data_IF_324644255982
#
_entry.id   IF_324644255982
#
_cell.length_a   1.000
_cell.length_b   1.000
_cell.length_c   1.000
_cell.angle_alpha   90.00
_cell.angle_beta   90.00
_cell.angle_gamma   90.00
#
_symmetry.space_group_name_H-M   'P 1'
#
loop_
_entity.id
_entity.type
_entity.pdbx_description
1 polymer ?
#
# COMPACT_ATOMS: atom_id res chain seq x y z
N UNK A 1 21.22 -6.54 -4.40
CA UNK A 1 22.17 -6.07 -2.64
C UNK A 1 21.75 -5.95 -1.55
N UNK A 2 21.89 -6.78 -0.73
CA UNK A 2 21.24 -6.48 0.40
C UNK A 2 20.56 -5.09 1.15
N UNK A 3 20.11 -4.49 1.71
CA UNK A 3 20.10 -3.45 2.48
C UNK A 3 20.31 -3.58 3.83
N UNK A 4 21.41 -3.64 3.78
CA UNK A 4 21.63 -3.80 5.37
C UNK A 4 21.19 -2.90 6.30
N UNK A 5 20.26 -1.71 6.24
CA UNK A 5 19.64 -0.51 6.93
C UNK A 5 18.36 -1.53 7.82
N UNK A 6 17.85 -2.65 7.23
CA UNK A 6 16.80 -3.76 7.44
C UNK A 6 17.37 -4.60 8.49
N UNK A 7 18.94 -4.69 8.14
CA UNK A 7 19.31 -6.25 9.24
C UNK A 7 19.74 -5.94 10.48
N UNK A 8 19.39 -6.24 11.64
CA UNK A 8 19.49 -6.03 12.80
C UNK A 8 20.03 -7.43 13.92
N UNK A 9 20.97 -7.10 14.75
CA UNK A 9 21.30 -8.05 15.65
C UNK A 9 20.04 -8.37 16.46
N UNK A 10 20.11 -9.62 17.09
CA UNK A 10 19.12 -10.10 18.23
C UNK A 10 19.24 -9.69 19.52
N UNK A 11 20.26 -8.50 19.88
CA UNK A 11 20.55 -7.97 20.89
C UNK A 11 20.40 -6.58 21.07
N UNK A 12 19.71 -5.56 20.12
CA UNK A 12 19.10 -4.93 20.25
C UNK A 12 17.81 -4.79 20.91
N UNK A 13 17.65 -3.61 21.66
CA UNK A 13 16.03 -3.27 22.31
C UNK A 13 15.25 -3.04 21.43
N UNK A 14 13.72 -3.29 21.66
CA UNK A 14 12.65 -2.85 20.91
C UNK A 14 12.96 -1.52 20.45
N UNK A 15 13.20 -0.60 21.56
CA UNK A 15 13.00 0.59 21.77
C UNK A 15 13.96 1.33 19.67
N UNK A 16 15.26 0.21 20.10
CA UNK A 16 16.09 0.55 18.94
C UNK A 16 15.23 0.26 17.70
N UNK A 17 15.11 -0.96 17.88
CA UNK A 17 14.43 -1.64 16.26
C UNK A 17 13.03 -0.67 16.30
N UNK A 18 12.82 -0.16 17.17
CA UNK A 18 11.32 1.15 16.53
C UNK A 18 11.81 2.71 15.81
N UNK A 19 12.99 2.79 16.76
CA UNK A 19 13.84 3.91 15.91
C UNK A 19 14.43 3.67 14.42
N UNK A 20 14.46 2.42 14.31
CA UNK A 20 15.28 2.05 12.94
C UNK A 20 14.27 1.64 12.40
N UNK A 21 13.00 1.20 12.43
CA UNK A 21 11.99 1.12 11.60
C UNK A 21 11.34 2.56 11.33
N UNK A 22 11.06 4.02 11.98
CA UNK A 22 11.30 5.31 12.05
C UNK A 22 12.05 5.78 10.49
N UNK A 23 13.40 5.92 11.10
CA UNK A 23 14.31 6.02 10.32
C UNK A 23 14.18 5.56 9.06
N UNK A 24 14.39 4.13 8.79
CA UNK A 24 14.31 3.70 7.40
C UNK A 24 12.73 3.56 6.93
N UNK A 25 11.43 3.98 7.31
CA UNK A 25 10.20 3.87 7.02
C UNK A 25 10.02 2.06 6.89
N UNK A 26 10.83 1.52 7.36
CA UNK A 26 10.64 0.41 7.39
C UNK A 26 9.65 -0.38 8.23
N UNK A 27 8.45 -1.29 7.58
CA UNK A 27 7.55 -1.79 8.62
C UNK A 27 7.69 -3.41 9.64
N UNK A 28 8.91 -3.82 8.97
CA UNK A 28 9.97 -4.84 8.91
C UNK A 28 11.21 -4.94 9.03
N UNK A 29 12.12 -5.52 10.40
CA UNK A 29 13.52 -5.71 9.89
C UNK A 29 13.60 -7.28 10.25
N UNK A 30 14.74 -7.46 9.48
CA UNK A 30 15.17 -9.02 9.65
C UNK A 30 16.58 -9.18 10.87
N UNK A 31 15.95 -10.33 11.99
CA UNK A 31 17.01 -10.34 12.96
C UNK A 31 18.06 -11.40 12.44
N UNK A 32 19.55 -10.66 12.65
CA UNK A 32 20.75 -11.81 12.58
C UNK A 32 21.38 -12.22 13.71
N UNK A 33 22.25 -13.04 13.61
CA UNK A 33 23.13 -13.15 14.32
C UNK A 33 24.54 -13.31 13.73
N UNK A 34 25.05 -12.28 13.85
CA UNK A 34 26.10 -12.51 12.68
C UNK A 34 25.98 -12.36 11.08
N UNK A 35 25.99 -13.34 10.79
CA UNK A 35 25.15 -13.81 9.50
C UNK A 35 24.13 -14.36 9.12
N UNK A 36 24.14 -15.00 10.59
CA UNK A 36 23.09 -16.05 10.23
C UNK A 36 21.79 -15.64 10.37
N UNK A 37 20.53 -16.02 9.93
CA UNK A 37 19.28 -15.75 9.56
C UNK A 37 18.51 -16.43 10.88
N UNK A 38 18.23 -15.28 12.03
CA UNK A 38 17.22 -16.06 13.31
C UNK A 38 15.24 -15.67 13.20
N UNK A 39 15.34 -14.34 12.07
CA UNK A 39 13.54 -14.26 12.35
C UNK A 39 13.60 -12.82 12.12
N UNK A 40 12.49 -12.43 11.66
CA UNK A 40 11.53 -10.79 11.84
C UNK A 40 11.13 -10.36 13.03
N UNK A 41 11.46 -9.07 12.66
CA UNK A 41 10.24 -8.51 13.70
C UNK A 41 9.51 -7.44 13.07
N UNK A 42 8.40 -7.26 12.99
CA UNK A 42 7.48 -6.44 12.43
C UNK A 42 7.12 -5.43 13.25
N UNK A 43 6.50 -3.74 13.14
CA UNK A 43 6.26 -2.85 13.91
C UNK A 43 4.66 -3.38 14.79
N UNK A 44 4.19 -4.55 14.04
CA UNK A 44 2.70 -5.42 14.78
C UNK A 44 3.54 -6.19 15.91
N UNK A 45 4.85 -6.49 16.26
CA UNK A 45 5.08 -7.25 17.06
C UNK A 45 5.56 -6.76 18.27
N UNK A 46 6.19 -5.58 18.07
CA UNK A 46 6.23 -3.95 18.75
C UNK A 46 5.30 -3.39 19.59
N UNK A 47 4.22 -3.32 18.71
CA UNK A 47 2.77 -3.13 19.33
C UNK A 47 1.99 -3.83 20.03
N UNK A 48 2.29 -5.45 19.76
CA UNK A 48 1.68 -6.55 20.58
C UNK A 48 2.94 -6.64 22.16
N UNK A 49 3.85 -6.39 21.79
CA UNK A 49 4.76 -5.96 23.28
C UNK A 49 4.72 -4.65 23.97
N UNK A 50 4.50 -3.43 23.62
CA UNK A 50 3.85 -2.80 24.48
C UNK A 50 2.20 -2.90 24.72
N UNK A 51 1.33 -3.62 24.19
CA UNK A 51 -0.19 -3.59 24.84
C UNK A 51 -0.12 -4.58 25.89
N UNK A 52 0.98 -5.37 26.10
CA UNK A 52 1.21 -6.22 26.83
C UNK A 52 2.07 -5.86 27.93
N UNK A 53 1.82 -4.58 27.83
CA UNK A 53 3.05 -3.83 29.02
C UNK A 53 4.46 -4.36 29.15
N UNK A 54 4.99 -4.34 28.18
CA UNK A 54 6.79 -5.08 28.09
C UNK A 54 7.30 -3.67 28.22
N UNK A 55 8.74 -3.63 28.61
CA UNK A 55 9.34 -2.37 28.07
C UNK A 55 10.10 -2.94 27.13
N UNK A 56 10.24 -1.64 26.87
CA UNK A 56 11.16 -1.39 25.23
C UNK A 56 12.87 -1.53 25.15
N UNK A 57 13.13 -1.92 26.69
CA UNK A 57 14.69 -1.95 27.07
C UNK A 57 14.87 -3.59 26.44
N UNK A 58 13.98 -4.48 26.23
CA UNK A 58 13.71 -6.37 26.24
C UNK A 58 14.55 -6.11 24.97
N UNK A 59 15.55 -7.26 24.49
CA UNK A 59 15.98 -7.79 23.39
C UNK A 59 14.55 -8.12 22.48
N UNK A 60 15.09 -7.79 20.95
CA UNK A 60 14.07 -8.24 19.98
C UNK A 60 14.06 -9.35 19.73
N UNK A 61 14.92 -10.09 20.23
CA UNK A 61 14.73 -11.67 19.96
C UNK A 61 13.82 -12.61 20.98
N UNK A 62 13.26 -11.79 22.12
CA UNK A 62 12.26 -12.19 23.39
C UNK A 62 10.60 -11.87 22.38
N UNK A 63 10.99 -11.31 21.29
CA UNK A 63 9.81 -11.01 19.89
C UNK A 63 9.61 -11.00 18.39
N UNK A 64 11.05 -11.42 18.16
CA UNK A 64 11.33 -11.88 16.81
C UNK A 64 10.18 -13.44 16.74
N UNK A 65 9.69 -13.22 15.31
CA UNK A 65 9.17 -14.34 15.20
C UNK A 65 10.54 -15.50 13.98
N UNK A 66 10.81 -16.31 14.97
CA UNK A 66 11.64 -17.30 14.34
C UNK A 66 10.71 -18.42 13.16
N UNK A 67 9.90 -18.86 13.15
CA UNK A 67 8.94 -19.61 12.64
C UNK A 67 8.18 -18.91 11.40
N UNK A 68 9.62 -18.56 10.56
CA UNK A 68 8.81 -17.94 8.98
C UNK A 68 9.02 -18.55 7.69
N UNK A 69 8.43 -18.32 6.87
CA UNK A 69 8.60 -19.07 5.85
C UNK A 69 9.97 -17.95 5.01
N UNK A 70 10.99 -18.74 4.74
CA UNK A 70 12.51 -18.51 3.83
C UNK A 70 12.47 -19.29 2.20
N UNK A 71 13.36 -18.42 1.64
CA UNK A 71 13.64 -18.98 0.15
C UNK A 71 15.34 -19.46 0.09
N UNK A 72 15.44 -20.17 -0.27
CA UNK A 72 16.61 -20.83 -0.48
C UNK A 72 17.68 -20.40 -1.80
N UNK A 73 18.90 -19.59 -1.48
CA UNK A 73 19.43 -19.31 -2.64
C UNK A 73 19.54 -20.10 -4.22
N UNK A 74 19.02 -21.43 -3.75
CA UNK A 74 18.63 -22.33 -4.63
C UNK A 74 17.16 -22.73 -5.44
N UNK A 75 16.20 -21.81 -4.83
CA UNK A 75 14.52 -21.56 -5.05
C UNK A 75 14.56 -21.16 -6.70
N UNK A 76 13.67 -21.70 -7.52
CA UNK A 76 13.68 -21.38 -8.38
C UNK A 76 12.46 -19.70 -8.15
N UNK A 77 12.97 -18.48 -8.71
CA UNK A 77 12.48 -17.47 -8.60
C UNK A 77 10.77 -17.52 -8.69
N UNK A 78 10.10 -18.10 -10.13
CA UNK A 78 8.89 -18.44 -10.34
C UNK A 78 7.96 -18.80 -9.14
N UNK A 79 9.17 -19.78 -8.15
CA UNK A 79 8.39 -20.41 -7.61
C UNK A 79 8.08 -19.61 -6.03
N UNK A 80 9.04 -18.95 -5.91
CA UNK A 80 9.07 -17.61 -4.85
C UNK A 80 8.03 -16.70 -4.54
N UNK A 81 8.17 -15.93 -5.92
CA UNK A 81 7.13 -15.31 -6.32
C UNK A 81 5.78 -15.68 -5.71
N UNK A 82 5.17 -16.96 -6.43
CA UNK A 82 4.11 -17.68 -6.59
C UNK A 82 3.86 -17.89 -4.71
N UNK A 83 4.85 -17.99 -4.02
CA UNK A 83 4.51 -18.40 -2.51
C UNK A 83 4.86 -17.15 -1.93
N UNK A 84 5.40 -16.22 -2.39
CA UNK A 84 5.10 -14.71 -1.87
C UNK A 84 3.41 -14.41 -1.95
N UNK A 85 3.27 -14.26 -3.55
CA UNK A 85 1.53 -14.35 -3.62
C UNK A 85 0.71 -15.18 -2.96
N UNK A 86 0.56 -16.22 -2.62
CA UNK A 86 -0.39 -17.07 -1.64
C UNK A 86 -0.16 -16.64 -0.47
N UNK A 87 0.79 -16.68 0.30
CA UNK A 87 0.84 -16.08 1.71
C UNK A 87 0.50 -14.88 2.12
N UNK A 88 0.97 -13.89 0.96
CA UNK A 88 0.75 -12.92 1.15
C UNK A 88 1.82 -12.10 2.08
N UNK A 89 2.95 -12.62 1.40
CA UNK A 89 4.49 -12.19 2.03
C UNK A 89 4.99 -10.87 1.76
N UNK A 90 5.36 -9.98 1.97
CA UNK A 90 5.50 -8.70 1.61
C UNK A 90 7.16 -8.58 1.58
N UNK A 91 8.00 -9.12 2.28
CA UNK A 91 9.98 -9.47 2.49
C UNK A 91 9.86 -11.20 2.73
N UNK A 92 10.81 -11.66 1.85
CA UNK A 92 10.98 -13.39 1.83
C UNK A 92 12.79 -13.11 2.19
N UNK A 93 13.06 -13.57 3.46
CA UNK A 93 14.59 -13.84 3.19
C UNK A 93 14.65 -14.67 2.63
N UNK A 94 15.86 -14.53 2.13
CA UNK A 94 16.73 -15.70 1.35
C UNK A 94 18.28 -16.08 2.04
N UNK A 95 17.78 -17.73 2.74
CA UNK A 95 19.00 -18.13 2.98
C UNK A 95 19.97 -19.02 2.54
N UNK A 96 20.95 -19.03 2.83
CA UNK A 96 22.29 -20.33 2.27
C UNK A 96 21.90 -21.67 2.90
N UNK A 97 22.60 -22.51 2.23
CA UNK A 97 22.54 -23.85 2.67
C UNK A 97 23.52 -24.10 4.58
N UNK A 98 23.65 -22.67 5.01
CA UNK A 98 24.58 -22.91 6.11
C UNK A 98 23.14 -22.02 7.01
N UNK A 99 22.50 -21.53 6.41
CA UNK A 99 21.23 -20.82 7.28
C UNK A 99 21.70 -19.59 7.50
N UNK A 100 22.73 -18.88 6.53
CA UNK A 100 22.88 -17.55 6.68
C UNK A 100 22.25 -16.61 5.53
N UNK A 101 22.18 -15.30 6.40
CA UNK A 101 21.32 -14.37 4.84
C UNK A 101 21.83 -14.01 3.61
N UNK A 102 21.65 -14.35 2.84
CA UNK A 102 21.98 -14.17 1.52
C UNK A 102 21.34 -12.55 0.98
N UNK A 103 19.84 -13.02 0.94
CA UNK A 103 19.33 -11.26 0.43
C UNK A 103 17.96 -11.75 0.60
N UNK A 104 17.07 -10.40 0.68
CA UNK A 104 15.74 -10.42 1.18
C UNK A 104 15.29 -9.57 0.08
N UNK A 105 14.24 -10.44 -0.65
CA UNK A 105 13.44 -9.88 -1.92
C UNK A 105 12.11 -9.34 -1.14
N UNK A 106 12.13 -8.02 -1.54
CA UNK A 106 11.12 -6.99 -1.24
C UNK A 106 9.56 -7.08 -2.34
N UNK A 107 7.92 -7.34 -1.84
CA UNK A 107 7.13 -7.24 -2.86
C UNK A 107 7.43 -6.57 -4.29
N UNK A 108 7.49 -5.15 -3.60
CA UNK A 108 8.13 -3.91 -4.40
C UNK A 108 8.33 -4.13 -5.77
N UNK A 109 9.80 -4.88 -5.73
CA UNK A 109 11.10 -5.33 -6.37
C UNK A 109 10.34 -6.44 -7.21
N UNK A 110 9.54 -7.68 -6.85
CA UNK A 110 9.30 -8.60 -7.76
C UNK A 110 7.71 -8.05 -8.60
N UNK A 111 7.22 -7.57 -8.44
CA UNK A 111 6.06 -7.34 -8.98
C UNK A 111 5.98 -5.55 -8.94
N UNK A 112 7.06 -4.96 -9.69
CA UNK A 112 6.96 -3.70 -10.64
C UNK A 112 5.96 -3.22 -11.24
N UNK A 113 5.76 -2.80 -12.28
CA UNK A 113 4.54 -1.95 -13.08
C UNK A 113 4.69 -3.20 -14.31
N UNK A 114 5.79 -4.46 -14.53
CA UNK A 114 6.03 -4.61 -15.65
C UNK A 114 5.58 -6.09 -15.39
N UNK A 115 5.43 -6.73 -14.33
CA UNK A 115 4.49 -7.91 -14.27
C UNK A 115 2.91 -7.32 -14.32
N UNK A 116 2.58 -6.62 -14.43
CA UNK A 116 0.79 -6.40 -14.57
C UNK A 116 0.65 -6.21 -16.21
N UNK A 117 1.77 -6.79 -17.23
CA UNK A 117 0.96 -6.73 -18.80
C UNK A 117 0.35 -7.63 -19.20
N UNK A 118 0.21 -9.17 -18.01
CA UNK A 118 -0.42 -10.04 -18.45
C UNK A 118 -1.94 -10.45 -18.07
N UNK A 119 -2.62 -8.95 -17.37
CA UNK A 119 -3.71 -9.29 -17.00
C UNK A 119 -4.18 -8.79 -18.12
N UNK A 120 -5.86 -9.39 -18.41
CA UNK A 120 -6.59 -8.91 -19.57
C UNK A 120 -6.80 -7.81 -19.12
N UNK A 121 -7.24 -6.60 -20.22
CA UNK A 121 -7.63 -5.17 -19.98
C UNK A 121 -9.46 -5.58 -19.05
N UNK A 122 -9.63 -4.63 -18.18
CA UNK A 122 -10.73 -4.91 -17.57
C UNK A 122 -11.23 -3.74 -17.74
N UNK A 123 -12.31 -3.76 -19.54
CA UNK A 123 -12.89 -2.52 -19.39
C UNK A 123 -14.28 -2.60 -18.97
N UNK A 124 -14.50 -2.29 -17.12
CA UNK A 124 -15.22 -1.50 -16.79
C UNK A 124 -15.01 0.00 -16.35
N UNK A 125 -16.97 0.50 -16.33
CA UNK A 125 -16.59 1.61 -15.79
C UNK A 125 -16.11 2.05 -14.41
N UNK A 126 -15.80 2.92 -13.90
CA UNK A 126 -14.94 2.92 -12.33
C UNK A 126 -15.70 4.74 -11.70
N UNK A 127 -16.00 4.60 -10.47
CA UNK A 127 -16.79 5.25 -9.97
C UNK A 127 -16.09 5.38 -8.28
N UNK A 128 -15.52 6.73 -8.64
CA UNK A 128 -14.54 7.47 -7.84
C UNK A 128 -15.52 8.17 -6.77
N UNK A 129 -15.49 7.67 -5.46
CA UNK A 129 -16.35 8.55 -4.21
C UNK A 129 -15.80 9.73 -3.65
N UNK A 130 -15.72 10.61 -4.53
CA UNK A 130 -14.68 12.10 -4.31
C UNK A 130 -15.69 12.93 -3.15
N UNK A 131 -16.98 13.08 -2.69
CA UNK A 131 -17.54 13.63 -2.19
C UNK A 131 -17.37 13.97 -0.43
N UNK A 132 -16.82 13.49 -0.41
CA UNK A 132 -16.48 13.48 1.30
C UNK A 132 -15.85 14.79 1.67
N UNK A 133 -15.73 14.92 2.52
CA UNK A 133 -15.30 16.54 3.28
C UNK A 133 -13.84 16.09 3.86
N UNK A 134 -12.98 15.03 4.14
CA UNK A 134 -11.87 14.59 4.31
C UNK A 134 -11.48 15.38 5.58
N UNK A 135 -12.19 15.37 6.76
CA UNK A 135 -12.17 15.74 7.99
C UNK A 135 -11.15 15.34 8.94
N UNK A 136 -10.33 13.64 8.65
CA UNK A 136 -9.37 13.24 9.21
C UNK A 136 -8.41 13.92 8.72
N UNK A 137 -8.00 14.96 7.64
CA UNK A 137 -6.54 15.33 7.04
C UNK A 137 -6.92 17.29 6.95
N UNK A 138 -8.08 17.52 8.41
CA UNK A 138 -7.84 18.67 8.76
C UNK A 138 -6.63 19.26 9.20
N UNK A 139 -6.36 20.03 9.29
CA UNK A 139 -6.55 21.50 8.83
C UNK A 139 -6.74 22.00 7.06
N UNK A 140 -5.77 20.75 6.56
CA UNK A 140 -5.55 20.75 5.04
C UNK A 140 -6.65 20.89 4.15
N UNK A 141 -7.67 20.01 4.97
CA UNK A 141 -9.45 19.45 3.39
C UNK A 141 -9.54 20.93 3.78
N UNK A 142 -9.66 21.97 4.45
CA UNK A 142 -10.24 23.04 4.53
C UNK A 142 -9.95 23.93 3.12
N UNK A 143 -9.09 24.09 3.04
CA UNK A 143 -8.57 24.50 1.74
C UNK A 143 -8.16 23.21 0.06
N UNK A 144 -7.92 22.69 0.19
CA UNK A 144 -7.93 21.57 -1.28
C UNK A 144 -8.56 20.38 -0.63
N UNK A 145 -9.75 20.16 -1.49
CA UNK A 145 -10.57 19.00 -1.36
C UNK A 145 -9.45 17.69 -1.45
N UNK A 146 -9.64 16.59 -0.51
CA UNK A 146 -8.71 15.25 -0.37
C UNK A 146 -8.63 14.32 -1.75
N UNK A 147 -9.52 14.47 -2.73
CA UNK A 147 -8.71 14.36 -4.26
C UNK A 147 -8.01 14.54 -4.55
N UNK A 148 -7.37 15.88 -4.37
CA UNK A 148 -6.59 17.19 -5.27
C UNK A 148 -5.61 17.15 -4.44
N UNK A 149 -5.44 16.40 -2.77
CA UNK A 149 -3.89 16.58 -2.02
C UNK A 149 -3.14 15.72 -2.57
N UNK A 150 -1.58 16.37 -3.14
CA UNK A 150 -0.54 15.84 -3.87
C UNK A 150 -0.13 14.74 -3.50
N UNK A 151 -0.29 13.73 -3.90
CA UNK A 151 1.33 12.19 -3.18
C UNK A 151 2.15 12.50 -4.72
N UNK A 152 3.45 13.29 -4.39
CA UNK A 152 4.83 13.20 -5.15
C UNK A 152 4.06 14.51 -6.49
N UNK A 153 4.42 13.81 -7.54
CA UNK A 153 3.68 14.86 -8.39
C UNK A 153 2.81 14.31 -9.24
N UNK A 154 2.01 13.77 -8.52
CA UNK A 154 -0.22 13.47 -8.97
C UNK A 154 -0.84 14.19 -7.71
N UNK A 155 -1.92 14.38 -7.57
CA UNK A 155 -2.81 14.11 -7.22
C UNK A 155 -3.50 12.37 -6.54
N UNK A 156 -3.88 12.28 -5.07
CA UNK A 156 -4.31 11.14 -4.76
C UNK A 156 -5.31 10.43 -6.01
N UNK A 157 -6.27 11.39 -6.21
CA UNK A 157 -7.41 11.18 -7.44
C UNK A 157 -6.76 10.99 -8.92
N UNK A 158 -5.38 11.42 -9.10
CA UNK A 158 -4.80 11.05 -10.44
C UNK A 158 -4.06 9.64 -10.09
N UNK A 159 -3.77 9.52 -8.89
CA UNK A 159 -3.12 7.88 -8.76
C UNK A 159 -3.98 7.34 -8.97
N UNK A 160 -5.03 7.17 -8.17
CA UNK A 160 -6.25 6.17 -8.57
C UNK A 160 -6.76 6.16 -9.59
N UNK A 161 -6.95 7.16 -10.45
CA UNK A 161 -7.44 6.78 -11.89
C UNK A 161 -6.13 6.17 -13.00
N UNK A 162 -4.76 7.02 -12.47
CA UNK A 162 -3.68 6.13 -13.34
C UNK A 162 -3.53 4.77 -13.14
N UNK A 163 -3.78 4.13 -11.91
CA UNK A 163 -3.67 2.70 -11.82
C UNK A 163 -5.32 2.06 -12.53
N UNK A 164 -6.16 2.17 -12.73
CA UNK A 164 -7.51 1.82 -13.62
C UNK A 164 -7.35 1.75 -14.93
N UNK A 165 -6.48 2.72 -15.39
CA UNK A 165 -6.48 3.10 -16.84
C UNK A 165 -5.03 1.84 -16.95
N UNK A 166 -4.38 1.95 -16.28
CA UNK A 166 -3.51 0.70 -16.78
C UNK A 166 -3.31 -0.63 -16.34
N UNK A 167 -4.77 -0.96 -15.70
CA UNK A 167 -5.63 -1.95 -15.69
C UNK A 167 -7.01 -1.93 -17.36
N UNK A 168 -6.43 -0.75 -17.91
CA UNK A 168 -7.53 -0.81 -18.97
C UNK A 168 -9.32 -0.31 -18.42
N UNK A 169 -9.39 0.66 -17.78
CA UNK A 169 -10.50 1.07 -17.48
C UNK A 169 -10.43 2.23 -17.94
N UNK A 170 -11.51 2.70 -19.01
CA UNK A 170 -11.21 4.30 -19.64
C UNK A 170 -12.56 5.40 -19.12
N UNK A 171 -13.53 4.17 -18.58
CA UNK A 171 -14.37 5.05 -18.20
C UNK A 171 -14.70 5.36 -16.71
N UNK A 172 -14.31 7.04 -16.45
CA UNK A 172 -14.27 7.34 -15.44
C UNK A 172 -15.53 8.22 -14.69
N UNK A 173 -15.86 7.84 -13.49
CA UNK A 173 -17.40 8.63 -13.30
C UNK A 173 -16.76 9.13 -12.07
N UNK A 174 -17.03 10.37 -11.31
CA UNK A 174 -16.61 10.99 -10.17
C UNK A 174 -17.77 11.61 -9.54
N UNK A 175 -18.02 11.17 -8.20
CA UNK A 175 -18.89 11.53 -7.11
C UNK A 175 -18.31 12.29 -6.46
N UNK A 176 -19.29 13.93 -6.48
CA UNK A 176 -18.62 14.88 -5.95
C UNK A 176 -19.51 15.57 -5.34
N UNK A 177 -19.19 16.98 -3.71
CA UNK A 177 -20.45 17.04 -2.82
C UNK A 177 -19.32 18.33 -2.31
N UNK A 178 -18.32 17.98 -1.91
CA UNK A 178 -17.54 19.27 -1.10
C UNK A 178 -16.61 19.82 -1.98
N UNK A 179 -16.33 20.86 -2.25
CA UNK A 179 -15.37 21.93 -3.46
C UNK A 179 -15.79 21.42 -4.54
N UNK A 180 -16.68 21.26 -4.56
CA UNK A 180 -16.87 20.62 -6.54
C UNK A 180 -16.27 21.48 -7.66
N UNK A 181 -16.32 22.75 -7.17
CA UNK A 181 -15.82 23.80 -8.38
C UNK A 181 -14.75 23.38 -8.70
N UNK A 182 -13.48 23.40 -7.55
CA UNK A 182 -12.32 23.58 -7.46
C UNK A 182 -11.95 21.74 -7.98
N UNK A 183 -12.05 21.02 -7.85
CA UNK A 183 -12.32 19.59 -8.48
C UNK A 183 -12.56 19.54 -10.06
N UNK A 184 -13.76 20.33 -10.06
CA UNK A 184 -14.11 19.99 -11.61
C UNK A 184 -13.07 21.10 -12.55
N UNK A 185 -12.51 22.56 -12.04
CA UNK A 185 -11.31 23.56 -12.49
C UNK A 185 -10.03 22.59 -12.50
N UNK A 186 -9.63 22.02 -11.80
CA UNK A 186 -8.25 21.45 -11.70
C UNK A 186 -8.57 20.61 -12.85
N UNK A 187 -9.15 19.34 -12.88
CA UNK A 187 -9.50 18.35 -14.29
C UNK A 187 -9.74 19.62 -15.28
N UNK A 188 -10.75 20.17 -15.55
CA UNK A 188 -11.02 20.98 -16.70
C UNK A 188 -9.13 21.60 -17.65
N UNK A 189 -8.44 21.57 -16.56
CA UNK A 189 -7.14 21.51 -17.24
C UNK A 189 -6.08 20.64 -17.82
N UNK A 190 -6.49 19.12 -17.61
CA UNK A 190 -6.47 17.99 -18.35
C UNK A 190 -7.26 17.01 -18.79
N UNK A 191 -7.66 17.74 -20.47
CA UNK A 191 -8.09 17.00 -20.75
C UNK A 191 -8.25 15.57 -21.32
N UNK A 192 -6.72 14.36 -20.89
CA UNK A 192 -6.59 13.47 -20.59
C UNK A 192 -7.55 12.75 -19.94
N UNK A 193 -7.72 13.49 -18.76
CA UNK A 193 -8.87 12.63 -17.51
C UNK A 193 -10.17 13.08 -18.33
N UNK A 194 -10.46 12.03 -19.25
CA UNK A 194 -12.18 12.31 -19.35
C UNK A 194 -13.08 11.72 -18.62
N UNK A 195 -13.44 12.41 -17.70
CA UNK A 195 -14.41 12.80 -16.13
C UNK A 195 -15.49 12.55 -16.57
N UNK A 196 -16.42 12.12 -16.40
CA UNK A 196 -18.13 12.30 -15.89
C UNK A 196 -18.39 12.35 -14.62
N UNK A 197 -18.81 13.84 -14.42
CA UNK A 197 -18.83 14.03 -12.76
C UNK A 197 -20.46 13.48 -12.31
N UNK A 198 -20.95 12.79 -11.15
CA UNK A 198 -22.32 13.02 -10.48
C UNK A 198 -22.48 13.58 -9.28
N UNK A 199 -22.92 15.15 -9.51
CA UNK A 199 -23.17 15.96 -8.33
C UNK A 199 -23.92 15.67 -6.92
N UNK A 200 -23.82 15.55 -5.79
CA UNK A 200 -24.33 14.84 -4.71
C UNK A 200 -25.19 16.49 -4.43
N UNK A 201 -26.39 16.73 -4.43
CA UNK A 201 -27.40 17.86 -4.17
C UNK A 201 -27.08 17.67 -2.58
N UNK A 202 -26.59 16.44 -1.68
CA UNK A 202 -26.70 16.57 -0.06
C UNK A 202 -25.49 15.14 -0.17
N UNK A 203 -24.70 15.22 1.16
CA UNK A 203 -24.18 14.37 1.45
C UNK A 203 -25.15 12.74 1.39
N UNK A 204 -24.52 11.70 0.10
CA UNK A 204 -25.32 10.55 0.71
C UNK A 204 -24.69 9.63 1.06
N UNK A 205 -23.54 9.70 1.55
CA UNK A 205 -22.97 8.48 2.26
C UNK A 205 -21.73 7.77 1.17
N UNK A 206 -21.03 7.14 1.39
CA UNK A 206 -20.02 6.35 0.56
C UNK A 206 -21.08 5.48 -0.12
N UNK A 207 -22.58 4.84 -0.01
CA UNK A 207 -23.02 3.96 -1.38
C UNK A 207 -24.09 5.14 -1.65
N UNK A 208 -24.57 6.01 -0.91
CA UNK A 208 -25.79 6.04 -1.04
C UNK A 208 -25.30 7.33 -2.97
N UNK A 209 -24.48 7.80 -2.88
CA UNK A 209 -24.65 8.13 -4.59
C UNK A 209 -24.58 7.80 -5.73
N UNK A 210 -24.20 5.92 -5.34
CA UNK A 210 -24.33 4.98 -6.56
C UNK A 210 -26.59 5.14 -6.99
N UNK A 211 -26.76 5.49 -5.94
CA UNK A 211 -28.26 5.63 -7.03
C UNK A 211 -28.44 6.66 -7.78
N UNK A 212 -27.57 7.36 -7.89
CA UNK A 212 -27.43 8.49 -8.75
C UNK A 212 -27.03 8.14 -10.46
N UNK A 213 -26.56 6.60 -10.03
CA UNK A 213 -25.84 6.32 -11.28
C UNK A 213 -27.28 5.34 -12.19
N UNK A 214 -28.25 5.19 -11.98
CA UNK A 214 -29.42 4.68 -12.15
C UNK A 214 -30.02 5.50 -13.77
N UNK A 215 -29.45 4.12 -14.54
CA UNK A 215 -29.80 4.71 -15.71
C UNK A 215 -28.68 5.51 -16.93
N UNK A 216 -27.73 5.82 -16.21
CA UNK A 216 -26.33 6.25 -16.52
C UNK A 216 -25.60 4.80 -17.31
N UNK A 217 -24.97 3.88 -15.72
CA UNK A 217 -24.40 2.88 -15.80
C UNK A 217 -25.54 1.65 -15.71
N UNK A 218 -25.31 0.87 -16.90
CA UNK A 218 -26.45 -0.41 -16.76
C UNK A 218 -25.56 -1.57 -16.87
N UNK A 219 -24.28 -1.40 -16.96
CA UNK A 219 -23.45 -2.70 -16.49
C UNK A 219 -22.47 -3.12 -15.04
N UNK A 220 -21.85 -3.91 -14.84
CA UNK A 220 -21.21 -4.11 -13.86
C UNK A 220 -19.69 -2.76 -13.75
N UNK A 221 -20.04 -2.62 -13.05
CA UNK A 221 -18.87 -1.13 -12.58
C UNK A 221 -17.93 -1.68 -11.31
N UNK A 222 -16.57 -0.99 -11.04
CA UNK A 222 -15.97 -0.67 -10.20
C UNK A 222 -16.11 0.79 -9.53
N UNK A 223 -16.11 0.57 -8.13
CA UNK A 223 -16.02 1.60 -7.50
C UNK A 223 -15.17 1.60 -5.76
N UNK A 224 -14.44 3.00 -5.92
CA UNK A 224 -13.64 3.10 -5.09
C UNK A 224 -13.51 4.58 -4.39
N UNK A 225 -13.04 4.53 -3.35
CA UNK A 225 -12.78 5.95 -2.68
C UNK A 225 -11.33 6.12 -2.53
#
# INVERSE_FOLDING_TARGET
>A
MINEDIIISEKISLLDALKIMDSTRRKLLIVCTGKRFIGVISIGDIQRAILSKRELTHPVMEYARTEITVAQVTDDLEKVKAKMRSDKIESMPIIDGNGDLYDVIEWDELFSEEDTKTVRPVDLPVVIMAGGKGTRLLPLTNVIPKPLIPISDKTIMEEIMSGFRAAGCERIYVSVNYMVETIKEYFSRKPEWKLEYIQEKKPLGTGGSLYLLKGRINETFIVTN
#
